data_IF_001808454843
#
_entry.id   IF_001808454843
#
_cell.length_a   1.000
_cell.length_b   1.000
_cell.length_c   1.000
_cell.angle_alpha   90.00
_cell.angle_beta   90.00
_cell.angle_gamma   90.00
#
_symmetry.space_group_name_H-M   'P 1'
#
loop_
_entity.id
_entity.type
_entity.pdbx_description
1 polymer ?
#
# COMPACT_ATOMS: atom_id res chain seq x y z
N UNK A 1 -30.44 43.61 -10.43
CA UNK A 1 -29.07 42.40 -10.48
C UNK A 1 -28.20 42.20 -9.60
N UNK A 2 -28.57 41.87 -8.56
CA UNK A 2 -27.74 41.64 -7.40
C UNK A 2 -27.54 40.32 -6.46
N UNK A 3 -28.73 39.88 -6.07
CA UNK A 3 -28.86 38.58 -5.25
C UNK A 3 -28.43 36.92 -6.49
N UNK A 4 -29.35 37.51 -7.43
CA UNK A 4 -29.28 35.92 -8.29
C UNK A 4 -28.13 35.79 -8.60
N UNK A 5 -27.55 36.64 -9.10
CA UNK A 5 -25.77 36.22 -9.44
C UNK A 5 -24.93 35.59 -8.31
N UNK A 6 -25.43 36.12 -7.07
CA UNK A 6 -24.36 35.50 -5.75
C UNK A 6 -25.06 34.45 -5.84
N UNK A 7 -26.45 33.80 -5.69
CA UNK A 7 -26.57 32.72 -5.66
C UNK A 7 -26.21 31.79 -6.82
N UNK A 8 -26.21 31.72 -7.79
CA UNK A 8 -25.17 30.99 -9.26
C UNK A 8 -24.10 31.03 -8.70
N UNK A 9 -23.02 32.36 -8.55
CA UNK A 9 -21.73 32.11 -7.96
C UNK A 9 -21.50 31.42 -6.87
N UNK A 10 -22.13 31.25 -5.88
CA UNK A 10 -21.98 30.44 -4.47
C UNK A 10 -22.48 28.65 -4.55
N UNK A 11 -23.39 28.31 -5.81
CA UNK A 11 -23.60 27.43 -6.36
C UNK A 11 -22.21 26.70 -7.26
N UNK A 12 -21.33 27.24 -8.05
CA UNK A 12 -20.00 27.14 -8.19
C UNK A 12 -19.32 26.91 -7.51
N UNK A 13 -18.72 27.38 -6.87
CA UNK A 13 -17.80 26.88 -5.66
C UNK A 13 -17.64 25.88 -4.70
N UNK A 14 -18.75 24.98 -5.02
CA UNK A 14 -18.79 23.67 -4.53
C UNK A 14 -18.10 22.42 -4.89
N UNK A 15 -17.52 22.92 -5.91
CA UNK A 15 -16.94 22.00 -6.94
C UNK A 15 -15.79 20.82 -6.01
N UNK A 16 -16.18 19.92 -5.49
CA UNK A 16 -15.61 18.78 -5.38
C UNK A 16 -13.74 19.08 -4.90
N UNK A 17 -13.86 19.22 -3.34
CA UNK A 17 -12.67 18.42 -2.51
C UNK A 17 -12.96 16.84 -2.93
N UNK A 18 -12.29 16.20 -4.33
CA UNK A 18 -12.00 14.99 -4.00
C UNK A 18 -10.19 14.93 -3.83
N UNK A 19 -10.59 14.27 -2.66
CA UNK A 19 -9.17 13.53 -1.96
C UNK A 19 -9.19 12.46 -2.66
N UNK A 20 -7.67 12.45 -3.28
CA UNK A 20 -6.67 11.14 -4.21
C UNK A 20 -6.87 9.56 -2.96
N UNK A 21 -7.46 9.18 -3.40
CA UNK A 21 -7.27 7.49 -2.37
C UNK A 21 -5.67 7.50 -2.66
N UNK A 22 -5.44 6.74 -1.16
CA UNK A 22 -3.80 6.45 -1.20
C UNK A 22 -3.70 4.86 -1.71
N UNK A 23 -2.46 4.82 -2.82
CA UNK A 23 -2.65 3.65 -3.51
C UNK A 23 -2.14 2.49 -2.77
N UNK A 24 -1.72 2.74 -1.07
CA UNK A 24 -1.78 1.48 -0.31
C UNK A 24 -1.80 2.06 1.45
N UNK A 25 -2.74 1.14 2.05
CA UNK A 25 -3.46 1.50 3.22
C UNK A 25 -1.79 1.70 4.44
N UNK A 26 -0.75 0.84 4.09
CA UNK A 26 0.38 0.88 5.46
C UNK A 26 1.36 0.85 4.34
N UNK A 27 2.52 2.25 5.01
CA UNK A 27 4.23 2.01 5.06
C UNK A 27 5.26 1.17 5.69
N UNK A 28 6.43 0.92 5.47
CA UNK A 28 7.85 0.59 6.35
C UNK A 28 8.38 0.10 5.63
N UNK A 29 9.88 -0.05 6.26
CA UNK A 29 10.77 -0.65 5.80
C UNK A 29 10.86 -1.68 5.95
N UNK A 30 11.51 -2.84 5.46
CA UNK A 30 11.86 -4.44 5.90
C UNK A 30 12.86 -4.50 6.79
N UNK A 31 12.81 -5.03 7.58
CA UNK A 31 13.54 -5.14 9.06
C UNK A 31 14.59 -6.56 8.83
N UNK A 32 13.81 -7.44 8.24
CA UNK A 32 14.08 -8.88 8.12
C UNK A 32 13.06 -10.03 7.19
N UNK A 33 13.49 -11.12 6.69
CA UNK A 33 12.85 -11.77 5.97
C UNK A 33 13.17 -13.60 6.25
N UNK A 34 12.04 -14.15 6.11
CA UNK A 34 12.62 -15.43 6.67
C UNK A 34 11.73 -16.61 6.14
N UNK A 35 11.91 -18.12 6.61
CA UNK A 35 11.19 -18.45 5.27
C UNK A 35 11.37 -18.62 3.83
N UNK A 36 12.39 -18.33 3.14
CA UNK A 36 12.51 -18.28 2.01
C UNK A 36 11.83 -17.18 1.58
N UNK A 37 11.78 -16.05 2.16
CA UNK A 37 11.15 -14.69 1.63
C UNK A 37 9.82 -14.65 1.77
N UNK A 38 9.07 -15.93 2.00
CA UNK A 38 7.48 -15.91 2.42
C UNK A 38 7.39 -15.33 3.25
N UNK A 39 8.07 -14.74 4.49
CA UNK A 39 7.38 -13.85 6.05
C UNK A 39 8.93 -12.45 5.90
N UNK A 40 8.08 -11.54 5.91
CA UNK A 40 8.68 -10.29 5.95
C UNK A 40 8.41 -9.79 7.37
N UNK A 41 9.49 -8.79 8.01
CA UNK A 41 9.38 -8.10 8.97
C UNK A 41 9.21 -6.32 8.87
N UNK A 42 7.73 -5.74 9.11
CA UNK A 42 8.16 -4.35 8.64
C UNK A 42 7.63 -4.15 9.84
N UNK A 43 8.12 -3.15 10.76
CA UNK A 43 7.99 -2.66 12.35
C UNK A 43 8.08 -3.31 13.24
N UNK A 44 8.44 -4.58 13.62
CA UNK A 44 8.34 -5.37 14.57
C UNK A 44 7.59 -6.44 13.97
N UNK A 45 6.44 -6.53 13.34
CA UNK A 45 5.17 -6.85 12.73
C UNK A 45 5.61 -7.54 11.74
N UNK A 46 5.38 -9.22 11.53
CA UNK A 46 5.55 -10.22 10.83
C UNK A 46 4.36 -10.14 9.93
N UNK A 47 4.93 -10.18 8.47
CA UNK A 47 3.45 -10.16 7.30
C UNK A 47 4.20 -11.79 6.58
N UNK A 48 3.15 -12.44 6.25
CA UNK A 48 2.98 -13.60 5.09
C UNK A 48 2.93 -12.75 3.44
N UNK A 49 4.22 -13.13 2.67
CA UNK A 49 3.84 -13.11 1.26
C UNK A 49 4.06 -14.04 0.94
N UNK A 50 3.29 -14.28 -0.41
CA UNK A 50 2.86 -15.87 -0.84
C UNK A 50 3.28 -15.30 -2.70
N UNK A 51 2.74 -16.10 -3.57
CA UNK A 51 3.16 -16.23 -5.46
C UNK A 51 1.85 -15.29 -5.87
N UNK A 52 1.08 -15.07 -4.69
CA UNK A 52 -0.19 -14.31 -5.35
C UNK A 52 -0.13 -12.74 -4.48
N UNK A 53 1.15 -12.37 -4.23
CA UNK A 53 0.98 -11.10 -3.55
C UNK A 53 1.96 -9.93 -4.96
N UNK A 54 0.94 -9.59 -5.35
CA UNK A 54 1.38 -8.45 -6.14
C UNK A 54 1.83 -7.11 -6.06
N UNK A 55 2.81 -6.92 -7.08
CA UNK A 55 3.85 -6.12 -6.68
C UNK A 55 4.05 -5.22 -8.12
N UNK A 56 3.62 -3.87 -7.28
CA UNK A 56 4.05 -2.94 -8.56
C UNK A 56 5.54 -2.55 -8.33
N UNK A 57 6.66 -2.77 -9.43
CA UNK A 57 7.87 -2.45 -9.18
C UNK A 57 9.14 -3.57 -10.01
N UNK A 58 9.67 -3.06 -9.98
CA UNK A 58 10.68 -4.58 -10.52
C UNK A 58 11.19 -5.21 -9.31
N UNK A 59 11.30 -6.38 -9.32
CA UNK A 59 11.86 -7.45 -7.79
C UNK A 59 11.90 -9.06 -8.33
N UNK A 60 12.53 -9.21 -7.73
CA UNK A 60 12.90 -11.18 -8.40
C UNK A 60 11.81 -11.88 -7.92
N UNK A 61 11.14 -12.71 -8.38
CA UNK A 61 10.23 -13.59 -8.40
C UNK A 61 11.02 -14.71 -7.70
N UNK A 62 10.62 -15.04 -6.27
CA UNK A 62 11.33 -16.09 -6.13
C UNK A 62 10.14 -17.42 -6.41
N UNK A 63 10.63 -18.50 -5.53
CA UNK A 63 9.63 -19.77 -6.18
C UNK A 63 8.20 -19.73 -5.26
N UNK A 64 7.89 -19.00 -4.24
CA UNK A 64 6.94 -19.07 -3.33
C UNK A 64 6.55 -17.85 -3.02
N UNK A 65 7.14 -16.55 -3.26
CA UNK A 65 6.91 -15.26 -2.87
C UNK A 65 7.79 -14.38 -3.36
N UNK A 66 7.44 -13.14 -3.92
CA UNK A 66 8.29 -12.11 -4.66
C UNK A 66 9.31 -11.96 -3.25
N UNK A 67 10.88 -11.66 -3.80
CA UNK A 67 11.68 -11.13 -3.06
C UNK A 67 12.13 -10.06 -2.55
N UNK A 68 11.59 -9.64 -1.64
CA UNK A 68 11.96 -7.81 -0.94
C UNK A 68 12.99 -7.88 -0.42
N UNK A 69 14.18 -6.97 -0.41
CA UNK A 69 15.21 -7.06 0.07
C UNK A 69 14.71 -6.04 1.86
N UNK A 70 15.95 -6.61 2.53
CA UNK A 70 16.16 -6.08 3.63
C UNK A 70 16.50 -4.37 3.54
N UNK A 71 15.90 -3.36 3.98
CA UNK A 71 16.02 -2.42 3.70
C UNK A 71 15.19 -1.39 2.90
N UNK A 72 14.54 -2.25 2.27
CA UNK A 72 13.50 -1.75 1.27
C UNK A 72 12.50 -1.02 1.65
N UNK A 73 12.44 0.54 1.45
CA UNK A 73 11.26 1.10 1.56
C UNK A 73 9.69 0.52 0.61
N UNK A 74 8.32 0.45 1.49
CA UNK A 74 7.56 -0.10 0.66
C UNK A 74 6.56 0.17 0.95
N UNK A 75 5.17 0.62 0.35
CA UNK A 75 3.75 0.73 0.74
C UNK A 75 2.90 -0.70 0.24
N UNK A 76 2.19 -0.83 1.01
CA UNK A 76 1.71 -1.96 1.19
C UNK A 76 0.20 -2.12 1.57
N UNK A 77 -0.51 -2.76 0.84
CA UNK A 77 -2.18 -3.63 1.32
C UNK A 77 -2.09 -4.99 2.05
N UNK A 78 -2.61 -5.49 2.91
CA UNK A 78 -3.04 -6.05 3.90
C UNK A 78 -4.70 -6.90 3.64
N UNK A 79 -4.26 -8.35 4.08
CA UNK A 79 -5.48 -8.95 4.38
C UNK A 79 -5.24 -9.55 5.45
N UNK A 80 -6.08 -9.55 6.95
CA UNK A 80 -6.24 -10.12 7.93
C UNK A 80 -7.11 -11.69 7.23
N UNK A 81 -5.66 -12.61 8.17
CA UNK A 81 -6.01 -13.98 8.16
C UNK A 81 -6.60 -14.11 9.32
N UNK A 82 -7.55 -15.22 8.89
CA UNK A 82 -8.27 -15.55 10.27
C UNK A 82 -7.52 -16.66 11.71
N UNK A 83 -6.76 -16.27 12.64
CA UNK A 83 -5.96 -16.54 13.44
C UNK A 83 -4.40 -16.96 13.17
N UNK A 84 -3.98 -16.16 11.45
CA UNK A 84 -2.80 -16.32 11.11
C UNK A 84 -1.81 -15.14 11.26
N UNK A 85 -0.72 -14.96 10.31
CA UNK A 85 0.11 -13.70 10.10
C UNK A 85 -0.32 -12.97 9.07
N UNK A 86 -0.73 -11.76 9.15
CA UNK A 86 -1.29 -10.93 8.19
C UNK A 86 -0.73 -11.26 6.71
N UNK A 87 -1.35 -11.04 5.80
CA UNK A 87 -1.26 -11.36 4.23
C UNK A 87 -0.73 -10.37 3.65
N UNK A 88 0.37 -9.92 3.02
CA UNK A 88 0.34 -8.84 2.20
C UNK A 88 -0.68 -9.10 0.89
N UNK A 89 -1.13 -8.10 0.23
CA UNK A 89 -2.07 -8.83 -0.60
C UNK A 89 -1.40 -7.66 -2.57
N UNK A 90 -0.76 -6.96 -2.24
CA UNK A 90 -0.34 -5.75 -2.82
C UNK A 90 0.90 -5.10 -2.12
N UNK A 91 1.98 -4.76 -3.03
CA UNK A 91 3.20 -4.02 -2.57
C UNK A 91 3.91 -2.97 -3.43
N UNK A 92 3.94 -1.94 -3.49
CA UNK A 92 4.34 -0.82 -4.09
C UNK A 92 6.05 -0.86 -3.72
N UNK A 93 6.98 -0.39 -4.58
CA UNK A 93 8.35 -0.59 -3.99
C UNK A 93 8.60 1.25 -4.10
N UNK A 94 8.66 1.86 -2.54
CA UNK A 94 9.13 2.98 -2.63
C UNK A 94 10.90 3.89 -2.60
N UNK A 95 10.86 3.97 -3.84
CA UNK A 95 12.33 4.87 -4.52
C UNK A 95 12.37 6.00 -3.59
N UNK A 96 13.28 6.25 -2.97
CA UNK A 96 13.52 7.46 -2.16
C UNK A 96 14.45 8.29 -3.63
#
# INVERSE_FOLDING_TARGET
MKIKNLVLMLCLTVISVVSAESLYVSEGTISSSENNNTIVVIEYIQYRLDNDTQVHGMVQQGELAPILNIGQKIGFNIEQGSGGLPRITEVWLLQE
#
